data_IF_859627254237
#
_entry.id   IF_859627254237
#
_cell.length_a   1.000
_cell.length_b   1.000
_cell.length_c   1.000
_cell.angle_alpha   90.00
_cell.angle_beta   90.00
_cell.angle_gamma   90.00
#
_symmetry.space_group_name_H-M   'P 1'
#
loop_
_entity.id
_entity.type
_entity.pdbx_description
1 polymer ?
#
# COMPACT_ATOMS: atom_id res chain seq x y z
N UNK A 1 -25.71 -13.93 -6.37
CA UNK A 1 -25.74 -15.45 -6.11
C UNK A 1 -24.35 -15.94 -5.18
N UNK A 2 -24.17 -15.20 -4.18
CA UNK A 2 -22.49 -15.12 -3.74
C UNK A 2 -22.51 -16.80 -2.62
N UNK A 3 -21.54 -16.78 -3.14
CA UNK A 3 -20.43 -18.03 -2.62
C UNK A 3 -20.39 -18.05 -1.07
N UNK A 4 -20.73 -18.02 0.05
CA UNK A 4 -20.30 -17.92 1.27
C UNK A 4 -19.11 -19.17 0.94
N UNK A 5 -18.30 -19.40 0.84
CA UNK A 5 -17.12 -20.27 1.49
C UNK A 5 -16.88 -20.31 2.68
N UNK A 6 -17.51 -20.75 3.42
CA UNK A 6 -17.32 -21.12 5.36
C UNK A 6 -15.99 -22.10 5.36
N UNK A 7 -15.19 -21.40 5.53
CA UNK A 7 -13.97 -21.84 6.04
C UNK A 7 -13.16 -21.46 7.42
N UNK A 8 -13.41 -22.38 8.35
CA UNK A 8 -12.53 -21.90 9.97
C UNK A 8 -10.88 -22.78 9.52
N UNK A 9 -10.21 -22.22 9.36
CA UNK A 9 -8.74 -22.40 10.28
C UNK A 9 -7.78 -21.28 9.71
N UNK A 10 -6.93 -21.00 10.59
CA UNK A 10 -5.50 -20.60 10.93
C UNK A 10 -5.44 -19.49 9.81
N UNK A 11 -4.43 -18.94 10.91
CA UNK A 11 -4.09 -17.53 10.14
C UNK A 11 -3.49 -17.24 8.91
N UNK A 12 -2.70 -18.52 8.76
CA UNK A 12 -1.37 -18.95 7.49
C UNK A 12 -2.73 -19.00 6.29
N UNK A 13 -3.55 -19.49 6.41
CA UNK A 13 -4.39 -19.73 5.11
C UNK A 13 -5.00 -17.76 4.50
N UNK A 14 -5.24 -17.25 5.46
CA UNK A 14 -5.78 -15.79 4.97
C UNK A 14 -4.74 -15.09 4.40
N UNK A 15 -3.25 -15.59 4.65
CA UNK A 15 -1.87 -15.07 3.49
C UNK A 15 -2.00 -15.60 2.55
N UNK A 16 -2.61 -16.81 2.05
CA UNK A 16 -2.24 -17.34 0.58
C UNK A 16 -4.01 -16.88 0.13
N UNK A 17 -4.64 -16.55 0.36
CA UNK A 17 -6.18 -16.29 -0.31
C UNK A 17 -5.46 -14.65 -0.58
N UNK A 18 -5.02 -13.92 -0.01
CA UNK A 18 -4.66 -12.76 -0.48
C UNK A 18 -3.73 -12.47 -1.34
N UNK A 19 -2.80 -13.47 -1.64
CA UNK A 19 -1.77 -13.38 -2.63
C UNK A 19 -3.01 -14.33 -3.71
N UNK A 20 -3.98 -14.55 -4.18
CA UNK A 20 -4.63 -15.01 -5.02
C UNK A 20 -5.61 -13.52 -5.15
N UNK A 21 -6.06 -12.80 -4.40
CA UNK A 21 -6.60 -11.55 -4.50
C UNK A 21 -5.93 -10.87 -5.87
N UNK A 22 -4.81 -10.26 -5.68
CA UNK A 22 -3.84 -9.42 -6.17
C UNK A 22 -3.73 -9.88 -7.60
N UNK A 23 -3.91 -11.54 -8.13
CA UNK A 23 -3.89 -11.79 -9.37
C UNK A 23 -5.48 -11.43 -10.20
N UNK A 24 -6.90 -11.58 -9.48
CA UNK A 24 -8.05 -10.58 -9.63
C UNK A 24 -7.90 -9.56 -9.85
N UNK A 25 -6.95 -8.52 -9.64
CA UNK A 25 -6.94 -6.82 -9.90
C UNK A 25 -6.29 -6.92 -11.55
N UNK A 26 -5.12 -8.17 -11.47
CA UNK A 26 -4.98 -8.04 -12.82
C UNK A 26 -5.74 -8.02 -14.34
N UNK A 27 -6.84 -8.78 -14.22
CA UNK A 27 -7.50 -9.28 -14.99
C UNK A 27 -8.64 -8.45 -15.50
N UNK A 28 -8.98 -7.09 -14.49
CA UNK A 28 -9.42 -6.23 -14.67
C UNK A 28 -8.99 -5.34 -15.54
N UNK A 29 -7.80 -5.21 -15.41
CA UNK A 29 -6.81 -4.11 -15.82
C UNK A 29 -6.98 -4.03 -17.48
N UNK A 30 -7.25 -4.69 -18.16
CA UNK A 30 -7.05 -4.82 -19.52
C UNK A 30 -8.09 -4.22 -20.21
N UNK A 31 -9.49 -3.70 -20.05
CA UNK A 31 -10.40 -3.48 -20.39
C UNK A 31 -10.77 -1.45 -20.89
N UNK A 32 -9.91 -1.09 -19.83
CA UNK A 32 -10.14 0.19 -19.83
C UNK A 32 -9.65 1.60 -20.50
N UNK A 33 -7.88 0.81 -21.32
CA UNK A 33 -7.28 2.11 -22.21
C UNK A 33 -8.30 3.08 -23.18
N UNK A 34 -9.31 2.93 -22.57
CA UNK A 34 -10.03 3.84 -23.75
C UNK A 34 -9.88 5.41 -23.40
N UNK A 35 -8.87 5.88 -24.36
CA UNK A 35 -8.38 7.63 -24.40
C UNK A 35 -9.78 8.30 -24.48
N UNK A 36 -9.74 9.43 -23.17
CA UNK A 36 -9.68 10.90 -23.06
C UNK A 36 -9.35 11.82 -22.90
N UNK A 37 -8.96 12.74 -23.54
CA UNK A 37 -8.52 13.40 -23.46
C UNK A 37 -8.93 15.07 -22.18
N UNK A 38 -8.49 15.11 -21.24
CA UNK A 38 -8.57 16.20 -20.50
C UNK A 38 -9.58 16.68 -19.62
N UNK A 39 -10.24 15.53 -18.78
CA UNK A 39 -10.84 15.35 -17.85
C UNK A 39 -10.45 14.81 -16.75
N UNK A 40 -9.54 15.49 -15.55
CA UNK A 40 -9.35 14.68 -14.37
C UNK A 40 -10.57 13.87 -13.62
N UNK A 41 -11.00 13.08 -13.76
CA UNK A 41 -11.88 12.19 -12.99
C UNK A 41 -11.32 12.46 -11.36
N UNK A 42 -12.00 12.91 -10.56
CA UNK A 42 -11.41 12.66 -9.20
C UNK A 42 -12.73 11.75 -8.55
N UNK A 43 -12.31 11.14 -7.56
CA UNK A 43 -12.76 9.80 -6.72
C UNK A 43 -13.06 10.03 -5.10
N UNK A 44 -13.64 9.55 -4.76
CA UNK A 44 -13.96 9.79 -3.03
C UNK A 44 -14.01 8.58 -2.65
N UNK A 45 -12.54 8.79 -1.60
CA UNK A 45 -11.63 7.26 -1.10
C UNK A 45 -12.15 7.59 0.28
N UNK A 46 -12.82 6.43 1.32
CA UNK A 46 -12.56 6.86 2.32
C UNK A 46 -11.29 5.84 3.31
N UNK A 47 -11.03 6.20 4.18
CA UNK A 47 -10.31 5.10 5.16
C UNK A 47 -11.21 4.89 6.76
N UNK A 48 -11.97 3.57 6.31
CA UNK A 48 -12.25 3.08 7.68
C UNK A 48 -12.28 2.36 8.47
N UNK A 49 -11.96 2.41 9.80
CA UNK A 49 -11.15 1.77 10.68
C UNK A 49 -12.14 0.04 10.82
N UNK A 50 -11.48 -0.56 10.85
CA UNK A 50 -12.04 -2.44 11.14
C UNK A 50 -11.61 -3.07 12.57
N UNK A 51 -12.37 -3.59 13.23
CA UNK A 51 -12.20 -4.20 14.24
C UNK A 51 -12.29 -5.70 13.80
N UNK A 52 -11.39 -6.39 14.20
CA UNK A 52 -11.56 -8.01 14.41
C UNK A 52 -12.24 -8.34 15.62
N UNK A 53 -11.66 -7.79 16.74
CA UNK A 53 -12.80 -8.73 17.68
C UNK A 53 -14.58 -8.48 17.72
N UNK A 54 -14.58 -7.49 16.86
CA UNK A 54 -16.39 -7.26 16.35
C UNK A 54 -16.63 -7.67 14.89
N UNK A 55 -16.06 -7.66 14.34
CA UNK A 55 -15.84 -8.43 13.25
C UNK A 55 -16.55 -7.17 12.29
N UNK A 56 -16.28 -6.33 12.74
CA UNK A 56 -17.61 -4.43 12.12
C UNK A 56 -16.17 -3.33 11.89
N UNK A 57 -17.07 -2.46 10.97
CA UNK A 57 -16.42 -1.12 11.19
C UNK A 57 -16.78 -0.54 12.39
N UNK A 58 -15.86 0.29 12.46
CA UNK A 58 -15.74 0.80 13.70
C UNK A 58 -15.77 2.54 13.30
N UNK A 59 -15.72 3.00 12.39
CA UNK A 59 -16.07 4.30 11.78
C UNK A 59 -15.05 4.54 10.72
N UNK A 60 -14.90 5.81 10.34
CA UNK A 60 -14.33 6.99 8.97
C UNK A 60 -13.23 7.39 10.08
N UNK A 61 -12.07 7.43 9.32
CA UNK A 61 -10.92 7.47 9.58
C UNK A 61 -10.80 9.01 9.03
N UNK A 62 -10.66 8.69 7.73
CA UNK A 62 -10.13 10.13 6.59
C UNK A 62 -10.88 10.16 5.58
N UNK A 63 -11.42 10.99 4.58
CA UNK A 63 -11.79 10.74 3.83
C UNK A 63 -11.23 11.94 2.21
N UNK A 64 -10.99 11.29 1.26
CA UNK A 64 -10.40 12.27 0.16
C UNK A 64 -10.65 11.99 -1.05
N UNK A 65 -10.95 13.26 -2.06
CA UNK A 65 -10.95 13.08 -3.16
C UNK A 65 -9.50 12.77 -4.31
N UNK A 66 -9.28 11.90 -4.63
CA UNK A 66 -8.18 11.49 -5.67
C UNK A 66 -8.33 11.29 -6.74
N UNK A 67 -6.97 11.20 -7.39
CA UNK A 67 -7.24 10.76 -9.01
C UNK A 67 -7.52 9.62 -8.70
N UNK A 68 -7.75 9.10 -10.08
CA UNK A 68 -7.59 7.76 -10.48
C UNK A 68 -5.96 7.05 -9.96
N UNK A 69 -4.79 7.38 -10.47
CA UNK A 69 -3.69 6.87 -9.97
C UNK A 69 -3.30 6.75 -8.83
N UNK A 70 -3.80 8.22 -8.01
CA UNK A 70 -3.59 8.31 -6.80
C UNK A 70 -4.62 6.83 -6.08
N UNK A 71 -5.40 6.85 -6.15
CA UNK A 71 -6.24 5.99 -5.99
C UNK A 71 -5.99 4.70 -6.49
N UNK A 72 -5.19 3.96 -7.55
CA UNK A 72 -4.80 2.92 -7.77
C UNK A 72 -3.70 2.94 -6.85
N UNK A 73 -2.63 3.82 -6.34
CA UNK A 73 -1.56 3.76 -5.44
C UNK A 73 -1.80 3.87 -3.86
N UNK A 74 -2.72 4.46 -3.65
CA UNK A 74 -3.54 4.10 -2.58
C UNK A 74 -4.10 2.83 -1.97
N UNK A 75 -4.73 2.05 -2.70
CA UNK A 75 -5.07 0.88 -2.61
C UNK A 75 -4.09 -0.49 -2.65
N UNK A 76 -2.57 -0.07 -3.40
CA UNK A 76 -1.63 -1.24 -3.54
C UNK A 76 -0.67 -1.37 -2.51
N UNK A 77 -0.55 -0.38 -1.49
CA UNK A 77 0.54 0.24 -0.31
C UNK A 77 -0.49 -1.04 1.11
N UNK A 78 0.62 -1.27 1.89
CA UNK A 78 0.15 -2.65 2.66
C UNK A 78 0.00 -1.55 3.77
N UNK A 79 0.69 -0.09 4.33
CA UNK A 79 -0.40 0.83 5.79
C UNK A 79 -0.52 2.20 4.78
N UNK A 80 -0.75 2.74 5.62
CA UNK A 80 -0.83 4.84 5.72
C UNK A 80 -0.08 5.12 6.31
N UNK A 81 0.15 5.76 6.81
CA UNK A 81 0.25 6.82 7.91
C UNK A 81 -0.58 8.24 8.36
N UNK A 82 -1.92 8.08 8.80
CA UNK A 82 -2.83 9.33 9.16
C UNK A 82 -2.73 9.42 10.77
N UNK A 83 -2.81 11.15 10.69
CA UNK A 83 -2.14 12.07 11.98
C UNK A 83 -1.31 11.60 13.17
N UNK A 84 -0.17 11.21 12.06
CA UNK A 84 1.05 10.17 12.81
C UNK A 84 0.45 9.17 13.53
N UNK A 85 -0.35 7.95 12.76
CA UNK A 85 -0.18 6.98 13.46
C UNK A 85 -0.67 5.89 12.13
N UNK A 86 0.09 4.84 12.25
CA UNK A 86 0.50 3.88 11.42
C UNK A 86 -1.03 3.18 11.63
N UNK A 87 -1.45 2.62 10.00
CA UNK A 87 -2.46 1.76 9.88
C UNK A 87 -2.31 0.89 8.68
N UNK A 88 -2.72 -0.31 8.86
CA UNK A 88 -2.39 -1.44 8.65
C UNK A 88 -4.04 -1.59 7.09
N UNK A 89 -3.21 -2.28 5.99
CA UNK A 89 -4.18 -2.13 4.97
C UNK A 89 -5.12 -3.57 5.27
N UNK A 90 -6.12 -4.12 5.71
CA UNK A 90 -6.92 -5.30 5.42
C UNK A 90 -7.56 -5.50 4.07
N UNK A 91 -8.34 -4.16 3.07
CA UNK A 91 -8.87 -4.64 2.11
C UNK A 91 -9.01 -3.58 1.65
N UNK A 92 -10.04 -3.66 0.51
CA UNK A 92 -10.29 -2.50 -0.37
C UNK A 92 -11.65 -2.60 -1.12
N UNK A 93 -12.44 -1.56 -1.31
CA UNK A 93 -14.14 -1.90 -2.13
C UNK A 93 -13.89 -0.72 -3.11
N UNK A 94 -15.03 -1.20 -3.57
CA UNK A 94 -15.98 0.05 -4.51
C UNK A 94 -17.10 -0.26 -4.98
N UNK A 95 -17.51 0.95 -4.61
CA UNK A 95 -19.55 0.75 -4.45
C UNK A 95 -19.60 1.96 -5.82
N UNK A 96 -20.88 1.11 -6.56
CA UNK A 96 -21.23 2.07 -7.69
C UNK A 96 -20.01 2.75 -8.65
N UNK A 97 -18.44 2.75 -9.09
CA UNK A 97 -17.69 2.83 -9.43
C UNK A 97 -17.04 4.12 -9.24
N UNK A 98 -17.67 4.80 -7.55
CA UNK A 98 -17.35 6.03 -7.41
C UNK A 98 -16.89 6.13 -6.48
N UNK A 99 -17.48 5.57 -5.18
CA UNK A 99 -16.77 5.80 -4.11
C UNK A 99 -16.67 4.46 -3.27
N UNK A 100 -14.73 4.87 -2.97
CA UNK A 100 -14.24 3.69 -2.97
C UNK A 100 -13.66 3.59 -1.43
N UNK A 101 -13.07 2.44 -0.86
CA UNK A 101 -13.00 2.83 0.72
C UNK A 101 -12.19 1.93 0.70
N UNK A 102 -10.74 1.92 1.69
CA UNK A 102 -10.30 0.93 2.30
C UNK A 102 -10.02 0.84 3.88
N UNK A 103 -10.32 -0.48 3.92
CA UNK A 103 -10.29 -0.58 5.63
C UNK A 103 -9.32 -1.30 5.99
N UNK A 104 -9.00 -0.39 7.13
CA UNK A 104 -7.48 -0.32 7.93
C UNK A 104 -7.63 -0.80 9.22
N UNK A 105 -6.57 -1.49 10.13
CA UNK A 105 -6.64 -1.90 11.50
C UNK A 105 -5.23 -0.68 12.29
N UNK A 106 -5.36 -0.54 12.89
CA UNK A 106 -3.89 -0.40 13.84
C UNK A 106 -3.35 -0.94 13.82
N UNK A 107 -1.65 -0.38 13.27
CA UNK A 107 -0.76 -1.08 12.87
C UNK A 107 -0.03 -2.04 14.14
N UNK A 108 0.36 -3.02 13.89
CA UNK A 108 0.97 -3.88 14.69
C UNK A 108 1.87 -4.07 14.67
N UNK A 109 3.33 -3.78 15.38
CA UNK A 109 4.77 -3.97 15.54
C UNK A 109 5.17 -4.94 15.27
N UNK A 110 4.63 -6.47 15.52
CA UNK A 110 4.68 -7.56 15.21
C UNK A 110 4.96 -8.11 13.63
N UNK A 111 4.16 -7.36 12.97
CA UNK A 111 3.82 -7.70 11.47
C UNK A 111 4.19 -6.38 10.92
N UNK A 112 5.32 -6.59 9.64
CA UNK A 112 5.45 -8.30 9.16
C UNK A 112 6.42 -8.84 10.42
N UNK A 113 6.59 -10.29 10.33
CA UNK A 113 7.30 -10.45 11.23
C UNK A 113 8.94 -10.19 11.10
N UNK A 114 9.71 -9.99 12.36
CA UNK A 114 10.95 -9.48 12.56
C UNK A 114 11.05 -8.09 12.31
N UNK A 115 10.03 -7.43 11.48
CA UNK A 115 10.95 -5.94 10.89
C UNK A 115 9.50 -4.95 11.48
N UNK A 116 8.43 -5.73 11.86
CA UNK A 116 7.35 -4.28 11.63
C UNK A 116 7.79 -3.33 12.84
N UNK A 117 8.26 -3.02 14.10
CA UNK A 117 9.00 -2.24 14.92
C UNK A 117 9.47 -1.32 14.16
N UNK A 118 10.24 -2.05 13.41
CA UNK A 118 11.43 -1.21 12.93
C UNK A 118 10.97 -0.32 11.46
N UNK A 119 10.11 -1.10 10.93
CA UNK A 119 9.20 0.01 9.89
C UNK A 119 8.59 0.63 10.33
N UNK A 120 7.66 0.73 11.37
CA UNK A 120 7.21 1.72 12.30
C UNK A 120 8.10 2.77 12.73
N UNK A 121 9.25 2.52 13.26
CA UNK A 121 10.26 3.60 13.97
C UNK A 121 10.72 4.39 12.32
N UNK A 122 10.89 4.13 11.61
CA UNK A 122 11.35 4.23 10.37
C UNK A 122 10.22 4.99 9.72
N UNK A 123 9.23 4.79 9.32
CA UNK A 123 8.01 5.56 8.82
C UNK A 123 7.74 6.92 9.61
N UNK A 124 7.57 6.67 11.24
CA UNK A 124 7.92 8.11 11.98
C UNK A 124 8.83 8.63 12.27
N UNK A 125 9.87 8.79 11.83
CA UNK A 125 10.83 9.24 12.01
C UNK A 125 11.30 9.83 10.40
N UNK A 126 10.27 9.94 9.70
CA UNK A 126 10.59 10.42 8.21
C UNK A 126 10.51 12.03 8.68
N UNK A 127 10.63 13.28 7.59
CA UNK A 127 10.75 14.24 7.88
C UNK A 127 10.20 14.96 6.36
N UNK A 128 10.74 13.97 5.33
CA UNK A 128 10.96 14.64 3.72
C UNK A 128 9.80 14.97 3.14
N UNK A 129 9.61 16.56 2.51
CA UNK A 129 8.25 16.52 2.06
C UNK A 129 8.45 16.61 0.51
N UNK A 130 7.65 16.05 -0.37
CA UNK A 130 7.72 16.48 -1.50
C UNK A 130 6.55 17.39 -1.95
N UNK A 131 6.30 17.87 -3.55
CA UNK A 131 5.08 18.38 -3.82
C UNK A 131 4.37 17.58 -4.81
N UNK A 132 5.00 16.06 -4.94
CA UNK A 132 4.37 15.32 -5.87
C UNK A 132 4.65 13.91 -5.20
N UNK A 133 3.75 12.80 -5.38
CA UNK A 133 4.44 11.43 -4.91
C UNK A 133 5.50 11.20 -5.28
N UNK A 134 6.59 10.20 -4.45
CA UNK A 134 7.42 9.81 -4.65
C UNK A 134 8.12 8.84 -3.93
N UNK A 135 8.92 7.77 -4.68
CA UNK A 135 9.05 6.26 -3.51
C UNK A 135 10.52 7.14 -3.10
N UNK A 136 10.41 6.60 -1.92
CA UNK A 136 11.44 6.44 -0.59
C UNK A 136 12.05 4.95 -0.49
N UNK A 137 13.07 5.13 -0.69
CA UNK A 137 13.34 3.41 -0.31
C UNK A 137 14.50 3.58 0.80
N UNK A 138 14.05 2.18 1.55
CA UNK A 138 14.69 1.80 2.94
C UNK A 138 14.81 0.67 3.42
N UNK A 139 16.15 0.34 3.21
CA UNK A 139 16.93 -0.99 2.94
C UNK A 139 17.08 -1.51 4.50
N UNK A 140 17.05 -2.45 4.46
CA UNK A 140 17.64 -3.31 5.96
C UNK A 140 18.82 -3.89 6.34
N UNK A 141 18.99 -3.55 6.89
CA UNK A 141 20.55 -3.42 6.97
C UNK A 141 21.11 -4.92 8.29
N UNK A 142 20.04 -5.79 8.56
CA UNK A 142 19.69 -6.75 9.56
C UNK A 142 19.41 -6.01 11.27
N UNK A 143 19.30 -5.23 11.39
CA UNK A 143 19.11 -4.55 12.31
C UNK A 143 17.53 -3.65 12.65
N UNK A 144 17.60 -2.43 11.72
CA UNK A 144 16.69 -1.43 11.11
C UNK A 144 16.94 -0.95 9.58
N UNK A 145 15.76 -0.13 9.36
CA UNK A 145 15.76 0.39 8.07
C UNK A 145 16.52 1.92 7.92
N UNK A 146 17.34 1.85 7.01
CA UNK A 146 18.22 2.77 6.86
C UNK A 146 18.38 3.63 5.40
N UNK A 147 17.74 4.49 5.09
CA UNK A 147 17.67 5.08 3.72
C UNK A 147 18.27 5.03 2.43
N UNK A 148 17.84 4.81 1.42
CA UNK A 148 18.43 4.27 0.27
C UNK A 148 18.56 4.81 -0.63
N UNK A 149 19.53 6.17 -0.77
CA UNK A 149 19.41 6.74 -1.89
C UNK A 149 19.52 6.26 -3.43
N UNK A 150 18.30 5.96 -4.20
CA UNK A 150 18.25 5.87 -5.61
C UNK A 150 17.99 6.81 -6.13
N UNK A 151 19.12 7.02 -7.68
CA UNK A 151 18.85 8.01 -8.42
C UNK A 151 17.25 8.18 -8.70
N UNK A 152 16.71 9.36 -8.43
CA UNK A 152 15.47 9.61 -8.50
C UNK A 152 15.07 9.77 -9.74
N UNK A 153 14.05 8.68 -10.11
CA UNK A 153 13.06 8.61 -11.09
C UNK A 153 11.75 9.62 -11.19
N UNK A 154 11.62 10.84 -12.01
CA UNK A 154 10.52 11.18 -11.52
C UNK A 154 9.07 10.63 -12.09
N UNK A 155 9.04 10.00 -10.81
CA UNK A 155 7.73 9.20 -10.83
C UNK A 155 6.73 9.43 -10.95
N UNK A 156 5.54 9.81 -12.16
CA UNK A 156 4.20 9.84 -11.88
C UNK A 156 3.85 9.13 -11.23
N UNK A 157 2.48 9.29 -10.61
CA UNK A 157 1.55 8.66 -9.46
C UNK A 157 1.83 6.47 -10.29
N UNK A 158 1.52 6.89 -11.37
CA UNK A 158 1.72 5.20 -11.96
C UNK A 158 2.90 4.53 -11.84
N UNK A 159 4.18 5.15 -12.00
CA UNK A 159 5.05 4.26 -12.02
C UNK A 159 5.07 3.78 -10.49
N UNK A 160 5.06 4.73 -9.59
CA UNK A 160 4.46 4.23 -8.11
C UNK A 160 3.91 3.05 -7.94
N UNK A 161 2.34 2.76 -9.10
CA UNK A 161 1.78 1.81 -8.15
C UNK A 161 2.00 0.73 -9.26
N UNK A 162 3.34 0.69 -10.59
CA UNK A 162 3.69 0.08 -11.06
C UNK A 162 4.70 -0.54 -10.04
N UNK A 163 5.16 0.21 -9.62
CA UNK A 163 6.41 -0.62 -8.44
C UNK A 163 6.00 -1.29 -7.04
N UNK A 164 4.98 -1.03 -7.15
CA UNK A 164 3.93 -1.63 -6.06
C UNK A 164 3.31 -3.05 -5.91
N UNK A 165 2.99 -3.20 -7.28
CA UNK A 165 2.91 -4.28 -8.05
C UNK A 165 4.47 -5.35 -8.06
N UNK A 166 5.58 -4.79 -8.40
CA UNK A 166 6.83 -5.50 -7.87
C UNK A 166 7.02 -6.31 -6.85
N UNK A 167 7.75 -7.30 -6.75
CA UNK A 167 8.08 -7.99 -5.39
C UNK A 167 9.46 -7.85 -5.59
N UNK A 168 10.09 -7.82 -6.58
CA UNK A 168 11.56 -7.61 -6.59
C UNK A 168 11.97 -5.88 -7.44
N UNK A 169 12.73 -5.67 -7.22
CA UNK A 169 13.73 -4.28 -7.76
C UNK A 169 15.28 -4.94 -7.78
N UNK A 170 15.71 -4.69 -9.32
CA UNK A 170 17.12 -4.71 -9.82
C UNK A 170 17.13 -3.48 -10.09
N UNK A 171 18.59 -3.00 -9.57
CA UNK A 171 19.35 -1.51 -10.01
C UNK A 171 20.87 -1.88 -9.47
N UNK A 172 21.28 -1.41 -10.52
CA UNK A 172 22.95 -1.73 -10.18
C UNK A 172 23.55 -2.81 -10.34
N UNK A 173 22.52 -4.02 -10.65
CA UNK A 173 23.55 -5.14 -10.42
C UNK A 173 23.20 -5.58 -8.78
N UNK A 174 22.44 -5.04 -8.20
CA UNK A 174 22.12 -5.62 -6.93
C UNK A 174 20.55 -5.79 -7.34
N UNK A 175 19.81 -6.91 -6.20
CA UNK A 175 18.90 -7.14 -6.07
C UNK A 175 18.09 -7.09 -5.13
N UNK A 176 16.44 -6.45 -4.99
CA UNK A 176 15.96 -5.68 -3.59
C UNK A 176 14.49 -6.43 -3.63
N UNK A 177 14.07 -7.13 -2.43
CA UNK A 177 12.72 -7.67 -2.32
C UNK A 177 12.38 -7.20 -1.74
N UNK A 178 11.24 -6.67 -1.74
CA UNK A 178 9.76 -5.56 -1.39
C UNK A 178 9.07 -6.50 0.09
N UNK A 179 9.43 -5.75 1.07
CA UNK A 179 8.81 -6.44 2.21
C UNK A 179 7.63 -6.04 2.53
N UNK A 180 7.63 -4.51 2.72
CA UNK A 180 6.32 -3.97 2.85
C UNK A 180 6.38 -2.24 2.33
N UNK A 181 5.21 -1.71 2.66
CA UNK A 181 4.75 -0.09 1.86
C UNK A 181 3.94 0.51 2.42
N UNK A 182 4.57 1.97 3.00
CA UNK A 182 3.82 2.73 3.53
C UNK A 182 3.55 3.73 2.46
N UNK A 183 2.42 4.46 2.89
CA UNK A 183 1.66 5.89 2.17
C UNK A 183 2.13 6.85 3.33
N UNK A 184 2.96 7.88 2.98
CA UNK A 184 2.42 9.16 3.87
C UNK A 184 2.05 10.00 3.04
N UNK A 185 0.65 10.28 2.95
CA UNK A 185 -0.24 11.02 2.20
C UNK A 185 -0.21 12.67 1.81
N UNK A 186 0.56 13.31 3.87
CA UNK A 186 0.57 14.23 4.22
C UNK A 186 1.91 14.77 3.59
N UNK A 187 2.98 13.86 3.25
CA UNK A 187 4.32 13.99 2.96
C UNK A 187 4.53 13.81 1.46
N UNK A 188 3.35 13.36 1.08
CA UNK A 188 3.54 12.63 -0.33
C UNK A 188 4.53 12.09 -1.04
N UNK A 189 4.77 10.84 0.29
CA UNK A 189 5.59 9.69 -0.14
C UNK A 189 5.35 8.40 0.05
N UNK A 190 5.86 7.18 -0.79
CA UNK A 190 5.36 5.92 -0.44
C UNK A 190 7.30 5.33 -0.09
N UNK A 191 6.82 4.66 1.10
CA UNK A 191 8.17 4.14 1.75
C UNK A 191 8.53 3.21 1.07
N UNK A 192 9.15 2.26 0.74
CA UNK A 192 9.29 1.11 0.13
C UNK A 192 10.76 0.07 1.49
N UNK A 193 10.20 -0.22 2.05
CA UNK A 193 11.22 -1.33 2.95
C UNK A 193 11.24 -2.22 2.25
N UNK A 194 12.76 -2.51 2.15
CA UNK A 194 13.56 -3.63 1.12
C UNK A 194 14.70 -4.58 2.27
N UNK A 195 14.49 -5.51 1.31
CA UNK A 195 16.27 -5.91 1.82
C UNK A 195 17.14 -6.70 0.55
N UNK A 196 18.21 -6.07 0.73
CA UNK A 196 18.78 -6.97 -0.76
C UNK A 196 19.07 -8.44 -0.39
N UNK A 197 18.87 -9.13 -1.56
CA UNK A 197 18.99 -10.53 -1.75
C UNK A 197 19.89 -11.23 -3.14
N UNK A 198 20.75 -11.69 -3.01
CA UNK A 198 21.17 -12.68 -3.70
C UNK A 198 20.58 -13.87 -4.92
N UNK A 199 19.96 -13.80 -6.17
CA UNK A 199 19.45 -14.27 -6.91
C UNK A 199 20.47 -15.02 -7.85
#
# INVERSE_FOLDING_TARGET
>A
MCFFLHVSANSVTFFLLMRLIRLCILNRLTYELADWEGITIYYSLMYRSWSEDKQAETGVLEQASVTRDELFMRKLVDATLMKNKLWAHLSNECQDRRDHAIYVTAYDQQMPEGHGAAIADAALGMCKMSSMYSPEYMLWNGRSFEELELAESWGYTMELAEQLLDHYMVREGKTYEFLYSVLDADRKKVLFFMKEVDL
#
